data_IF_698842246753
#
_entry.id   IF_698842246753
#
_cell.length_a   1.000
_cell.length_b   1.000
_cell.length_c   1.000
_cell.angle_alpha   90.00
_cell.angle_beta   90.00
_cell.angle_gamma   90.00
#
_symmetry.space_group_name_H-M   'P 1'
#
loop_
_entity.id
_entity.type
_entity.pdbx_description
1 polymer ?
#
# COMPACT_ATOMS: atom_id res chain seq x y z
N UNK A 1 31.91 -57.78 -29.69
CA UNK A 1 33.19 -57.44 -30.10
C UNK A 1 31.69 -57.41 -31.98
N UNK A 2 32.00 -56.19 -32.88
CA UNK A 2 32.46 -54.87 -32.16
C UNK A 2 31.81 -53.68 -31.80
N UNK A 3 31.38 -52.79 -31.60
CA UNK A 3 32.35 -51.54 -31.46
C UNK A 3 32.41 -50.69 -32.97
N UNK A 4 31.41 -49.58 -33.15
CA UNK A 4 31.87 -48.75 -33.80
C UNK A 4 31.77 -47.17 -32.77
N UNK A 5 32.92 -46.94 -32.73
CA UNK A 5 33.75 -45.14 -32.18
C UNK A 5 33.78 -44.98 -33.69
N UNK A 6 34.05 -43.30 -33.89
CA UNK A 6 34.68 -42.28 -34.10
C UNK A 6 33.73 -41.65 -35.74
N UNK A 7 33.53 -40.33 -35.81
CA UNK A 7 34.11 -39.18 -35.26
C UNK A 7 33.21 -38.11 -35.33
N UNK A 8 34.00 -37.22 -34.44
CA UNK A 8 33.68 -35.62 -34.76
C UNK A 8 34.36 -34.47 -35.69
N UNK A 9 33.89 -34.13 -36.53
CA UNK A 9 34.66 -32.90 -37.32
C UNK A 9 34.63 -31.57 -36.42
N UNK A 10 36.22 -31.14 -36.24
CA UNK A 10 36.63 -30.44 -35.62
C UNK A 10 36.04 -28.48 -36.69
N UNK A 11 36.04 -27.67 -35.72
CA UNK A 11 35.92 -26.05 -36.17
C UNK A 11 36.14 -25.75 -37.03
N UNK A 12 35.15 -24.59 -37.62
CA UNK A 12 36.30 -23.43 -38.73
C UNK A 12 36.22 -22.13 -37.91
N UNK A 13 38.18 -22.07 -37.59
CA UNK A 13 38.83 -20.79 -37.82
C UNK A 13 38.11 -19.34 -37.40
N UNK A 14 38.57 -18.71 -36.73
CA UNK A 14 38.83 -17.01 -36.55
C UNK A 14 39.78 -16.70 -37.77
N UNK A 15 38.76 -15.51 -38.49
CA UNK A 15 39.29 -14.61 -39.04
C UNK A 15 39.38 -13.12 -38.10
N UNK A 16 40.61 -12.64 -38.36
CA UNK A 16 41.48 -11.86 -37.58
C UNK A 16 41.30 -10.95 -38.77
N UNK A 17 41.35 -9.30 -38.36
CA UNK A 17 41.83 -8.28 -39.12
C UNK A 17 41.86 -6.94 -38.06
N UNK A 18 42.84 -6.68 -37.96
CA UNK A 18 43.33 -5.83 -37.54
C UNK A 18 43.52 -4.40 -38.29
N UNK A 19 43.52 -3.09 -38.21
CA UNK A 19 44.16 -1.41 -38.22
C UNK A 19 44.38 -1.56 -36.91
N UNK A 20 45.53 -1.07 -36.14
CA UNK A 20 46.39 0.35 -36.12
C UNK A 20 45.65 1.84 -36.78
N UNK A 21 45.89 2.62 -35.91
CA UNK A 21 47.00 3.06 -35.14
C UNK A 21 47.03 4.53 -34.45
N UNK A 22 47.45 5.07 -33.34
CA UNK A 22 47.45 6.34 -33.13
C UNK A 22 47.58 6.97 -31.59
N UNK A 23 49.17 7.07 -31.29
CA UNK A 23 49.53 7.52 -29.52
C UNK A 23 49.97 8.91 -29.89
N UNK A 24 49.46 10.41 -29.41
CA UNK A 24 49.94 11.64 -28.62
C UNK A 24 49.28 11.19 -27.51
N UNK A 25 50.23 11.55 -26.00
CA UNK A 25 50.50 12.24 -25.38
C UNK A 25 49.82 13.30 -24.44
N UNK A 26 50.05 12.47 -23.39
CA UNK A 26 50.55 13.30 -22.04
C UNK A 26 49.91 14.63 -21.79
N UNK A 27 48.53 15.07 -21.17
CA UNK A 27 48.74 16.00 -20.15
C UNK A 27 47.72 16.05 -19.02
N UNK A 28 48.43 16.78 -17.92
CA UNK A 28 48.34 16.56 -16.27
C UNK A 28 46.54 16.93 -15.46
N UNK A 29 46.32 16.44 -14.36
CA UNK A 29 45.47 16.17 -13.78
C UNK A 29 44.87 17.83 -13.26
N UNK A 30 43.97 17.84 -13.36
CA UNK A 30 42.90 19.25 -13.11
C UNK A 30 42.56 18.94 -11.03
N UNK A 31 43.19 19.76 -10.38
CA UNK A 31 42.48 20.18 -8.86
C UNK A 31 40.89 20.05 -8.88
N UNK A 32 41.04 19.36 -7.42
CA UNK A 32 39.63 19.51 -6.74
C UNK A 32 40.74 20.33 -5.55
N UNK A 33 40.66 21.77 -4.96
CA UNK A 33 40.26 22.04 -3.60
C UNK A 33 39.32 22.14 -2.98
N UNK A 34 39.10 21.36 -1.59
CA UNK A 34 37.60 21.79 -0.80
C UNK A 34 37.24 23.24 -0.54
N UNK A 35 36.30 23.68 -0.40
CA UNK A 35 35.62 24.93 0.11
C UNK A 35 34.25 24.78 0.40
N UNK A 36 34.40 24.93 1.03
CA UNK A 36 33.28 25.93 1.68
C UNK A 36 32.28 24.92 2.82
N UNK A 37 31.93 24.78 4.28
CA UNK A 37 31.04 24.65 4.76
C UNK A 37 29.36 26.27 4.63
N UNK A 38 28.37 25.21 4.45
CA UNK A 38 27.67 26.01 4.79
C UNK A 38 26.81 26.13 6.01
N UNK A 39 27.19 27.26 6.55
CA UNK A 39 25.54 27.62 7.69
C UNK A 39 24.45 26.63 8.03
N UNK A 40 24.40 26.37 9.02
CA UNK A 40 23.22 25.79 9.08
C UNK A 40 22.01 26.98 9.58
N UNK A 41 20.79 26.96 8.48
CA UNK A 41 19.69 27.66 8.04
C UNK A 41 19.00 26.45 9.40
N UNK A 42 18.36 27.57 10.05
CA UNK A 42 17.16 27.66 11.24
C UNK A 42 15.74 26.69 10.57
N UNK A 43 15.11 25.50 11.02
CA UNK A 43 14.13 24.81 10.04
C UNK A 43 13.13 25.60 10.38
N UNK A 44 12.27 25.79 9.12
CA UNK A 44 10.49 26.54 9.42
C UNK A 44 10.15 25.66 10.07
N UNK A 45 9.49 26.40 11.29
CA UNK A 45 8.08 25.13 11.55
C UNK A 45 6.98 24.91 10.62
N UNK A 46 6.52 23.75 10.14
CA UNK A 46 5.46 23.33 9.40
C UNK A 46 4.01 23.41 10.11
N UNK A 47 3.55 24.49 10.06
CA UNK A 47 2.35 24.32 10.91
C UNK A 47 1.20 23.29 10.34
N UNK A 48 1.59 22.29 10.94
CA UNK A 48 0.30 20.83 11.04
C UNK A 48 -0.78 21.60 11.82
N UNK A 49 -2.12 21.94 10.36
CA UNK A 49 -3.14 22.06 10.52
C UNK A 49 -3.95 21.07 11.59
N UNK A 50 -5.30 20.98 12.57
CA UNK A 50 -5.29 20.00 12.74
C UNK A 50 -6.78 20.05 11.88
N UNK A 51 -6.92 18.77 10.82
CA UNK A 51 -8.63 18.59 10.72
C UNK A 51 -8.98 18.20 11.33
N UNK A 52 -9.51 18.77 11.92
CA UNK A 52 -10.91 18.21 12.63
C UNK A 52 -11.62 17.17 11.54
N UNK A 53 -12.06 16.13 11.87
CA UNK A 53 -12.95 15.17 10.81
C UNK A 53 -14.23 16.12 10.67
N UNK A 54 -14.43 17.10 10.00
CA UNK A 54 -15.58 17.93 9.31
C UNK A 54 -16.45 16.34 8.95
N UNK A 55 -15.93 15.30 8.83
CA UNK A 55 -17.44 13.81 8.07
C UNK A 55 -17.35 12.97 9.44
N UNK A 56 -18.41 13.47 10.16
CA UNK A 56 -18.86 12.73 11.35
C UNK A 56 -20.07 13.13 11.91
N UNK A 57 -20.90 13.31 11.28
CA UNK A 57 -22.20 13.43 11.65
C UNK A 57 -22.95 12.25 11.50
N UNK A 58 -22.45 11.32 12.46
CA UNK A 58 -22.62 9.95 12.44
C UNK A 58 -22.44 9.76 13.83
N UNK A 59 -23.02 10.54 15.03
CA UNK A 59 -22.90 9.94 16.00
C UNK A 59 -21.98 9.59 16.84
N UNK A 60 -20.89 10.63 17.08
CA UNK A 60 -20.10 11.01 18.30
C UNK A 60 -20.81 11.41 19.16
N UNK A 61 -20.79 10.85 20.47
CA UNK A 61 -21.53 11.87 21.57
C UNK A 61 -20.49 13.02 22.06
N UNK A 62 -21.66 13.65 22.45
CA UNK A 62 -21.97 15.08 22.61
C UNK A 62 -20.78 15.54 23.75
N UNK A 63 -20.09 14.71 24.20
CA UNK A 63 -19.11 14.40 25.64
C UNK A 63 -17.40 13.69 24.99
N UNK A 64 -17.35 13.97 23.63
CA UNK A 64 -15.92 13.42 23.71
C UNK A 64 -15.14 14.76 24.38
N UNK A 65 -14.18 14.46 25.12
CA UNK A 65 -13.23 15.54 26.02
C UNK A 65 -12.48 15.66 24.53
N UNK A 66 -11.99 17.02 24.76
CA UNK A 66 -10.86 17.48 23.77
C UNK A 66 -9.11 16.45 24.37
N UNK A 67 -8.48 16.27 23.28
CA UNK A 67 -7.14 15.36 23.84
C UNK A 67 -6.21 16.48 25.08
N UNK A 68 -6.16 17.63 24.95
CA UNK A 68 -5.84 18.77 25.52
C UNK A 68 -6.56 18.61 27.19
N UNK A 69 -7.10 18.26 27.27
CA UNK A 69 -8.17 17.99 28.98
C UNK A 69 -7.97 16.74 29.33
N UNK A 70 -7.55 15.69 28.84
CA UNK A 70 -7.07 14.27 29.47
C UNK A 70 -5.68 14.51 29.47
N UNK A 71 -4.91 15.30 28.74
CA UNK A 71 -3.35 15.44 28.95
C UNK A 71 -3.47 16.52 30.41
N UNK A 72 -4.38 17.34 30.63
CA UNK A 72 -4.63 18.56 32.08
C UNK A 72 -4.60 17.49 33.26
N UNK A 73 -5.71 16.68 33.04
CA UNK A 73 -6.18 15.60 34.00
C UNK A 73 -4.94 15.02 34.44
N UNK A 74 -3.96 14.50 33.85
CA UNK A 74 -2.68 14.25 33.68
C UNK A 74 -1.64 15.38 34.64
N UNK A 75 -1.98 16.45 35.19
CA UNK A 75 -0.75 17.44 35.81
C UNK A 75 -0.12 18.10 34.56
N UNK A 76 -0.54 17.48 33.11
CA UNK A 76 1.14 18.34 32.16
C UNK A 76 0.93 19.72 32.12
N UNK A 77 1.58 20.36 32.21
CA UNK A 77 1.57 21.84 31.71
C UNK A 77 1.36 22.21 29.85
N UNK A 78 1.07 23.31 29.65
CA UNK A 78 1.06 23.53 28.41
C UNK A 78 2.53 23.08 27.41
N UNK A 79 3.79 23.54 27.86
CA UNK A 79 4.55 23.09 27.08
C UNK A 79 4.72 21.39 26.94
N UNK A 80 4.51 21.00 28.00
CA UNK A 80 4.55 19.72 27.39
C UNK A 80 3.45 18.57 26.41
N UNK A 81 2.19 19.69 26.77
CA UNK A 81 1.15 19.44 26.18
C UNK A 81 1.37 19.07 24.25
N UNK A 82 2.14 20.64 24.30
CA UNK A 82 2.77 20.95 22.71
C UNK A 82 3.56 20.20 22.40
N UNK A 83 4.53 19.26 23.20
CA UNK A 83 5.50 18.54 22.75
C UNK A 83 4.79 17.32 21.85
N UNK A 84 3.93 16.53 23.35
CA UNK A 84 3.06 15.59 22.92
C UNK A 84 2.25 15.17 22.07
N UNK A 85 1.51 16.73 21.76
CA UNK A 85 0.60 16.30 20.44
C UNK A 85 0.71 16.72 19.06
N UNK A 86 2.29 17.20 18.99
CA UNK A 86 2.47 17.88 18.05
C UNK A 86 1.82 19.18 17.35
N UNK A 87 1.28 19.76 17.91
CA UNK A 87 0.51 21.06 17.55
C UNK A 87 0.99 22.54 18.12
N UNK A 88 0.56 23.23 17.14
CA UNK A 88 0.73 24.89 17.46
C UNK A 88 0.62 25.02 18.59
N UNK A 89 1.21 25.51 19.53
CA UNK A 89 1.24 26.41 21.03
C UNK A 89 -0.13 27.16 20.96
N UNK A 90 -0.60 27.98 19.70
CA UNK A 90 -1.79 28.43 19.93
C UNK A 90 -3.11 27.58 19.82
N UNK A 91 -2.59 27.35 19.13
CA UNK A 91 -4.09 25.76 19.10
C UNK A 91 -4.37 24.88 20.05
N UNK A 92 -2.79 24.44 21.25
CA UNK A 92 -3.66 23.88 21.95
C UNK A 92 -3.50 24.40 23.89
N UNK A 93 -3.30 25.96 23.50
CA UNK A 93 -3.88 26.98 24.07
C UNK A 93 -5.29 27.07 23.75
N UNK A 94 -5.94 27.64 22.49
CA UNK A 94 -7.47 27.36 22.26
C UNK A 94 -8.27 26.08 22.73
N UNK A 95 -7.87 25.11 22.90
CA UNK A 95 -8.23 23.39 23.00
C UNK A 95 -8.26 23.42 24.90
N UNK A 96 -7.13 24.07 25.22
CA UNK A 96 -7.24 24.21 26.61
C UNK A 96 -8.70 25.07 27.49
N UNK A 97 -9.00 26.25 26.93
CA UNK A 97 -9.74 27.05 26.88
C UNK A 97 -10.82 26.69 26.41
N UNK A 98 -11.60 25.60 25.31
CA UNK A 98 -12.67 24.96 25.20
C UNK A 98 -13.08 24.08 25.82
N UNK A 99 -14.23 24.41 26.47
CA UNK A 99 -14.72 23.31 27.34
C UNK A 99 -15.27 21.89 26.86
N UNK A 100 -15.85 22.06 25.43
CA UNK A 100 -16.13 21.03 24.48
C UNK A 100 -15.65 21.04 23.36
N UNK A 101 -15.73 19.81 22.31
CA UNK A 101 -15.43 20.01 20.47
C UNK A 101 -16.68 20.75 20.12
N UNK A 102 -17.38 21.16 20.45
CA UNK A 102 -18.36 21.88 19.78
C UNK A 102 -18.21 23.66 19.60
N UNK A 103 -17.68 23.80 21.64
CA UNK A 103 -17.16 25.48 21.19
C UNK A 103 -16.44 25.37 19.86
N UNK A 104 -15.35 24.79 19.79
CA UNK A 104 -14.22 24.60 18.65
C UNK A 104 -14.51 24.39 17.06
N UNK A 105 -15.58 24.04 16.99
CA UNK A 105 -16.07 23.62 15.80
C UNK A 105 -17.14 24.99 15.33
N UNK A 106 -18.01 25.55 16.81
CA UNK A 106 -18.87 26.66 16.14
C UNK A 106 -17.56 27.77 15.82
N UNK A 107 -16.80 28.07 16.40
CA UNK A 107 -15.88 29.16 16.29
C UNK A 107 -14.79 29.05 15.12
N UNK A 108 -14.68 28.54 14.17
CA UNK A 108 -13.85 28.83 12.71
C UNK A 108 -14.43 29.84 12.40
N UNK A 109 -13.66 30.12 11.20
CA UNK A 109 -13.39 31.03 10.42
C UNK A 109 -15.04 30.96 9.53
N UNK A 110 -15.51 30.11 9.47
CA UNK A 110 -16.46 29.62 8.45
C UNK A 110 -18.24 28.91 9.21
N UNK A 111 -17.95 29.24 10.40
CA UNK A 111 -18.81 28.19 11.12
C UNK A 111 -19.87 29.51 12.12
N UNK A 112 -19.37 30.83 11.73
CA UNK A 112 -20.47 31.68 12.78
C UNK A 112 -20.82 33.34 11.31
N UNK A 113 -20.70 32.57 10.22
CA UNK A 113 -21.36 33.59 9.34
C UNK A 113 -22.89 33.17 9.46
N UNK A 114 -23.80 33.78 10.11
CA UNK A 114 -25.26 33.43 9.69
C UNK A 114 -25.41 34.14 8.40
N UNK A 115 -25.27 33.20 7.46
CA UNK A 115 -25.95 33.49 6.10
C UNK A 115 -27.15 33.53 6.36
N UNK A 116 -27.56 34.69 5.53
CA UNK A 116 -28.86 35.17 5.33
C UNK A 116 -30.18 34.62 4.72
N UNK A 117 -29.27 32.66 3.98
CA UNK A 117 -29.99 31.47 3.83
C UNK A 117 -30.59 30.48 5.10
N UNK A 118 -30.05 31.46 6.52
CA UNK A 118 -30.20 29.92 7.21
C UNK A 118 -31.59 29.46 7.50
N UNK A 119 -32.31 30.69 7.91
CA UNK A 119 -33.72 30.52 7.89
C UNK A 119 -34.70 29.92 6.66
N UNK A 120 -34.47 30.01 5.08
CA UNK A 120 -34.85 28.90 4.40
C UNK A 120 -33.95 28.27 3.78
N UNK A 121 -33.10 27.77 4.75
CA UNK A 121 -32.21 26.63 3.89
C UNK A 121 -33.37 25.10 3.85
N UNK A 122 -34.22 24.93 5.00
CA UNK A 122 -35.26 24.02 4.94
C UNK A 122 -36.09 24.11 3.82
N UNK A 123 -36.28 25.15 3.56
CA UNK A 123 -36.80 25.55 2.13
C UNK A 123 -36.16 24.95 0.81
N UNK A 124 -35.11 25.41 0.84
CA UNK A 124 -34.08 25.20 -0.19
C UNK A 124 -34.10 23.67 -0.23
N UNK A 125 -33.82 23.13 0.42
CA UNK A 125 -33.45 21.32 0.76
C UNK A 125 -35.07 21.24 0.12
N UNK A 126 -36.07 21.32 0.85
CA UNK A 126 -37.57 20.60 0.31
C UNK A 126 -37.58 20.76 -1.20
N UNK A 127 -37.44 22.13 -1.76
CA UNK A 127 -37.74 21.95 -2.98
C UNK A 127 -36.52 21.45 -4.00
N UNK A 128 -35.32 21.55 -3.40
CA UNK A 128 -34.19 20.25 -4.15
C UNK A 128 -34.77 18.97 -4.09
N UNK A 129 -35.05 18.54 -3.04
CA UNK A 129 -36.04 16.94 -3.03
C UNK A 129 -37.12 16.76 -3.97
N UNK A 130 -37.98 17.56 -4.29
CA UNK A 130 -38.67 17.67 -5.14
C UNK A 130 -38.39 17.54 -6.49
N UNK A 131 -37.10 17.86 -7.01
CA UNK A 131 -36.88 18.38 -8.19
C UNK A 131 -36.42 19.81 -8.93
N UNK A 132 -36.52 20.26 -8.11
CA UNK A 132 -35.99 22.22 -8.72
C UNK A 132 -34.61 21.90 -8.48
N UNK A 133 -34.02 21.68 -9.41
CA UNK A 133 -32.19 22.12 -9.39
C UNK A 133 -31.97 23.43 -10.20
N UNK A 134 -33.14 23.93 -10.50
CA UNK A 134 -32.59 25.85 -11.22
C UNK A 134 -32.58 26.45 -9.73
N UNK A 135 -30.72 26.93 -9.78
CA UNK A 135 -30.55 28.15 -8.83
C UNK A 135 -31.34 29.74 -8.93
N UNK A 136 -31.63 30.16 -10.44
CA UNK A 136 -32.27 31.06 -10.47
C UNK A 136 -33.87 31.24 -10.30
N UNK A 137 -34.42 29.62 -10.22
CA UNK A 137 -35.89 29.45 -10.23
C UNK A 137 -36.07 29.60 -8.32
N UNK A 138 -35.03 28.94 -7.96
CA UNK A 138 -35.04 29.20 -6.32
C UNK A 138 -34.92 30.03 -5.74
N UNK A 139 -34.40 31.13 -6.55
CA UNK A 139 -33.68 32.50 -6.13
C UNK A 139 -34.55 33.55 -5.84
N UNK A 140 -35.63 33.37 -7.35
CA UNK A 140 -37.34 34.03 -7.41
C UNK A 140 -38.30 33.64 -6.41
N UNK A 141 -38.25 32.56 -6.37
CA UNK A 141 -39.03 31.92 -4.91
C UNK A 141 -38.62 32.61 -3.71
N UNK A 142 -37.26 33.20 -3.52
CA UNK A 142 -36.55 33.40 -2.12
C UNK A 142 -36.96 34.77 -2.07
N UNK A 143 -36.48 35.60 -3.57
CA UNK A 143 -36.87 36.88 -3.75
C UNK A 143 -38.59 37.13 -3.54
N UNK A 144 -39.81 36.43 -3.73
CA UNK A 144 -41.17 36.67 -3.66
C UNK A 144 -40.93 36.58 -2.07
N UNK A 145 -40.53 35.77 -0.90
CA UNK A 145 -40.98 35.72 0.17
C UNK A 145 -40.09 36.51 0.83
N UNK A 146 -39.54 37.60 0.21
CA UNK A 146 -38.94 38.74 0.91
C UNK A 146 -37.93 38.50 0.98
N UNK A 147 -37.07 38.09 0.81
CA UNK A 147 -35.20 38.11 0.89
C UNK A 147 -34.51 38.44 0.13
N UNK A 148 -33.45 39.59 0.14
CA UNK A 148 -32.21 40.05 -0.38
C UNK A 148 -31.36 39.05 -0.36
N UNK A 149 -31.59 37.88 -1.11
CA UNK A 149 -30.25 36.81 -1.14
C UNK A 149 -29.81 37.24 -2.92
N UNK A 150 -28.42 37.28 -2.90
CA UNK A 150 -27.56 37.37 -3.95
C UNK A 150 -28.18 35.89 -4.75
N UNK A 151 -27.96 35.49 -6.21
CA UNK A 151 -28.52 34.31 -6.99
C UNK A 151 -27.40 33.58 -7.02
N UNK A 152 -26.06 34.44 -6.67
CA UNK A 152 -24.73 33.61 -6.34
C UNK A 152 -24.17 32.82 -5.11
N UNK A 153 -24.96 33.28 -4.11
CA UNK A 153 -25.14 32.52 -2.69
C UNK A 153 -26.26 31.29 -2.93
N UNK A 154 -27.20 31.43 -3.55
CA UNK A 154 -28.80 30.19 -3.46
C UNK A 154 -27.02 29.39 -4.83
N UNK A 155 -26.90 30.23 -6.01
CA UNK A 155 -26.24 29.29 -6.64
C UNK A 155 -25.05 28.06 -6.00
N UNK A 156 -24.49 28.55 -5.37
CA UNK A 156 -23.54 28.13 -4.35
C UNK A 156 -23.71 26.93 -3.25
N UNK A 157 -25.33 27.42 -2.51
CA UNK A 157 -25.96 26.58 -1.40
C UNK A 157 -26.41 25.15 -2.58
N UNK A 158 -27.20 25.60 -3.34
CA UNK A 158 -27.62 23.93 -4.34
C UNK A 158 -26.26 23.59 -5.26
N UNK A 159 -25.30 23.91 -5.20
CA UNK A 159 -24.32 23.23 -5.73
C UNK A 159 -23.50 22.57 -4.76
N UNK A 160 -23.41 22.88 -3.23
CA UNK A 160 -23.15 22.44 -2.32
C UNK A 160 -24.37 20.86 -1.94
N UNK A 161 -25.74 21.31 -2.46
CA UNK A 161 -26.44 19.71 -1.83
C UNK A 161 -26.15 19.07 -3.61
N UNK A 162 -25.64 19.77 -4.43
CA UNK A 162 -25.90 18.75 -5.36
C UNK A 162 -24.25 17.76 -5.00
N UNK A 163 -23.27 18.37 -4.81
CA UNK A 163 -22.09 17.25 -4.18
C UNK A 163 -22.53 16.73 -3.28
N UNK A 164 -23.24 16.92 -2.03
CA UNK A 164 -23.98 15.98 -1.48
C UNK A 164 -24.55 15.18 -1.60
N UNK A 165 -25.20 15.25 -2.66
CA UNK A 165 -26.02 14.31 -3.32
C UNK A 165 -26.05 13.35 -4.38
N UNK A 166 -24.09 13.69 -4.35
CA UNK A 166 -23.86 12.68 -5.28
C UNK A 166 -23.77 11.52 -4.34
N UNK A 167 -24.33 10.05 -4.85
CA UNK A 167 -24.09 8.96 -4.59
C UNK A 167 -22.41 8.52 -3.96
N UNK A 168 -21.93 8.16 -2.84
CA UNK A 168 -21.06 8.03 -2.83
C UNK A 168 -20.21 7.08 -3.31
N UNK A 169 -19.38 7.28 -3.47
CA UNK A 169 -18.67 6.56 -5.07
C UNK A 169 -18.91 5.24 -4.68
N UNK A 170 -19.10 4.53 -5.07
CA UNK A 170 -19.07 3.24 -4.66
C UNK A 170 -17.28 2.62 -4.24
N UNK A 171 -16.82 2.51 -2.83
CA UNK A 171 -15.79 1.70 -2.44
C UNK A 171 -15.08 0.92 -3.58
N UNK A 172 -13.59 1.62 -3.93
CA UNK A 172 -13.04 1.29 -5.09
C UNK A 172 -12.76 -0.50 -5.12
N UNK A 173 -13.21 -1.52 -5.45
CA UNK A 173 -12.87 -2.91 -6.26
C UNK A 173 -11.32 -2.72 -5.90
N UNK A 174 -11.08 -3.84 -4.42
CA UNK A 174 -9.74 -4.28 -4.34
C UNK A 174 -9.13 -4.90 -5.50
N UNK A 175 -7.73 -4.20 -5.96
CA UNK A 175 -7.29 -5.25 -6.99
C UNK A 175 -7.00 -6.67 -6.71
N UNK A 176 -7.22 -7.38 -8.04
CA UNK A 176 -6.28 -8.62 -7.88
C UNK A 176 -5.47 -8.72 -7.15
N UNK A 177 -4.32 -8.00 -7.57
CA UNK A 177 -2.56 -8.35 -6.66
C UNK A 177 -3.02 -8.00 -5.26
N UNK A 178 -3.77 -7.37 -4.99
CA UNK A 178 -3.90 -7.34 -3.45
C UNK A 178 -4.63 -8.39 -2.91
N UNK A 179 -5.70 -8.92 -3.04
CA UNK A 179 -6.33 -9.83 -2.78
C UNK A 179 -5.25 -11.00 -2.61
N UNK A 180 -4.89 -11.13 -3.41
CA UNK A 180 -3.93 -12.76 -3.83
C UNK A 180 -2.47 -12.25 -2.95
N UNK A 181 -2.23 -11.17 -2.56
CA UNK A 181 -1.26 -10.85 -2.17
C UNK A 181 -1.40 -10.86 -0.09
N UNK A 182 -2.84 -10.59 -0.30
CA UNK A 182 -3.58 -11.13 0.75
C UNK A 182 -3.76 -12.08 1.67
N UNK A 183 -3.93 -13.02 0.61
CA UNK A 183 -4.03 -14.70 1.22
C UNK A 183 -2.71 -15.21 0.71
N UNK A 184 -1.55 -14.35 0.27
CA UNK A 184 -0.32 -15.41 0.75
C UNK A 184 0.70 -14.89 1.37
N UNK A 185 -0.07 -13.64 2.15
CA UNK A 185 0.19 -13.21 3.37
C UNK A 185 -0.24 -14.07 4.97
N UNK A 186 1.16 -14.17 5.53
CA UNK A 186 1.05 -15.12 7.35
C UNK A 186 -0.28 -14.24 7.83
N UNK A 187 -1.09 -15.17 8.43
CA UNK A 187 -2.21 -14.17 9.19
C UNK A 187 -2.12 -13.17 9.96
N UNK A 188 -0.65 -14.11 10.64
CA UNK A 188 -0.02 -12.60 12.20
C UNK A 188 0.39 -11.57 11.66
N UNK A 189 0.95 -11.18 10.21
CA UNK A 189 1.27 -9.74 9.24
C UNK A 189 0.41 -9.22 8.96
N UNK A 190 -0.87 -9.62 8.82
CA UNK A 190 -2.38 -8.61 8.23
C UNK A 190 -2.80 -7.92 9.51
N UNK A 191 -3.08 -6.67 8.67
CA UNK A 191 -3.80 -5.67 9.85
C UNK A 191 -5.45 -5.75 9.94
N UNK A 192 -5.50 -5.16 11.04
CA UNK A 192 -7.15 -5.45 11.17
C UNK A 192 -7.74 -4.97 10.00
N UNK A 193 -7.47 -4.16 9.53
CA UNK A 193 -8.63 -3.67 7.94
C UNK A 193 -8.34 -4.78 7.09
N UNK A 194 -7.38 -5.46 6.67
CA UNK A 194 -7.23 -6.45 5.72
C UNK A 194 -7.89 -7.79 6.26
N UNK A 195 -7.94 -8.08 7.50
CA UNK A 195 -8.08 -9.18 8.17
C UNK A 195 -10.13 -9.12 7.83
N UNK A 196 -10.59 -8.00 7.98
CA UNK A 196 -11.69 -8.06 7.99
C UNK A 196 -12.00 -7.28 6.30
N UNK A 197 -11.83 -6.60 5.43
CA UNK A 197 -11.84 -7.46 4.40
C UNK A 197 -11.64 -8.87 3.83
N UNK A 198 -10.53 -9.58 3.78
CA UNK A 198 -10.43 -11.23 3.87
C UNK A 198 -11.62 -11.74 3.94
N UNK A 199 -12.28 -11.21 5.01
CA UNK A 199 -13.57 -11.66 5.94
C UNK A 199 -14.42 -11.92 4.76
N UNK A 200 -15.19 -10.40 4.61
CA UNK A 200 -16.25 -9.73 3.54
C UNK A 200 -16.13 -10.80 2.44
N UNK A 201 -14.48 -10.66 1.92
CA UNK A 201 -14.57 -11.15 0.65
C UNK A 201 -15.23 -13.01 0.45
N UNK A 202 -14.66 -13.34 1.66
CA UNK A 202 -15.05 -14.98 1.69
C UNK A 202 -16.44 -15.41 1.71
N UNK A 203 -16.78 -14.36 2.51
CA UNK A 203 -18.69 -14.41 2.40
C UNK A 203 -19.44 -14.04 1.13
N UNK A 204 -18.56 -13.08 0.63
CA UNK A 204 -19.45 -13.26 -0.45
C UNK A 204 -18.88 -14.19 -1.66
N UNK A 205 -18.05 -14.59 -1.80
CA UNK A 205 -17.58 -15.46 -2.90
C UNK A 205 -16.94 -16.86 -1.88
N UNK A 206 -17.57 -18.11 -2.62
CA UNK A 206 -17.56 -19.05 -1.85
C UNK A 206 -16.18 -19.95 -2.74
N UNK A 207 -15.71 -19.64 -3.69
CA UNK A 207 -15.04 -20.11 -4.27
C UNK A 207 -13.24 -19.81 -3.91
N UNK A 208 -13.41 -18.26 -3.35
CA UNK A 208 -12.70 -17.34 -3.04
C UNK A 208 -12.15 -18.23 -1.41
N UNK A 209 -13.00 -18.35 -0.79
CA UNK A 209 -13.23 -18.97 0.63
C UNK A 209 -12.75 -20.38 0.68
N UNK A 210 -12.59 -20.95 -0.47
CA UNK A 210 -12.21 -22.64 -0.75
C UNK A 210 -10.90 -22.46 -0.78
N UNK A 211 -10.18 -21.33 -1.84
CA UNK A 211 -9.23 -20.64 -2.21
C UNK A 211 -8.22 -20.71 -1.15
N UNK A 212 -8.48 -19.46 -0.38
CA UNK A 212 -8.07 -19.24 1.13
C UNK A 212 -7.61 -20.58 1.76
N UNK A 213 -8.96 -21.69 1.73
CA UNK A 213 -8.33 -22.44 2.19
C UNK A 213 -7.50 -23.33 2.45
N UNK A 214 -7.60 -23.90 1.54
CA UNK A 214 -6.50 -24.55 0.06
C UNK A 214 -4.90 -24.33 0.49
N UNK A 215 -4.93 -22.80 0.14
CA UNK A 215 -3.75 -22.25 0.17
C UNK A 215 -2.77 -22.16 1.91
N UNK A 216 -4.00 -21.80 2.67
CA UNK A 216 -3.83 -21.86 4.10
C UNK A 216 -2.82 -23.24 4.49
N UNK A 217 -3.50 -24.10 4.18
CA UNK A 217 -3.32 -25.11 4.67
C UNK A 217 -2.24 -25.89 3.74
N UNK A 218 -2.06 -25.73 2.82
CA UNK A 218 -0.85 -25.84 2.18
C UNK A 218 0.46 -25.06 2.23
N UNK A 219 0.07 -23.69 2.85
CA UNK A 219 1.01 -22.91 3.67
C UNK A 219 1.90 -23.65 4.95
N UNK A 220 0.93 -24.19 5.97
CA UNK A 220 0.63 -24.93 7.20
C UNK A 220 2.29 -25.99 6.97
N UNK A 221 1.40 -27.10 6.01
CA UNK A 221 1.92 -27.94 5.52
C UNK A 221 3.49 -27.95 5.39
N UNK A 222 3.95 -27.00 4.15
CA UNK A 222 4.99 -26.22 4.05
C UNK A 222 5.80 -26.14 5.30
N UNK A 223 5.56 -25.06 6.26
CA UNK A 223 6.02 -24.49 7.17
C UNK A 223 6.00 -25.71 8.42
N UNK A 224 5.59 -26.45 9.25
CA UNK A 224 5.44 -27.69 9.51
C UNK A 224 5.94 -28.88 8.99
N UNK A 225 6.07 -29.33 8.01
CA UNK A 225 7.05 -30.37 7.01
C UNK A 225 6.21 -31.36 7.44
N UNK A 226 4.34 -31.40 7.10
CA UNK A 226 3.30 -32.04 7.56
C UNK A 226 3.20 -32.60 6.29
N UNK A 227 4.14 -32.65 5.20
CA UNK A 227 3.81 -33.86 3.55
C UNK A 227 3.25 -35.23 3.76
N UNK A 228 3.80 -35.90 4.88
CA UNK A 228 2.90 -37.44 4.86
C UNK A 228 1.69 -37.75 5.86
N UNK A 229 1.57 -36.72 6.17
CA UNK A 229 0.22 -36.65 7.03
C UNK A 229 -0.50 -36.05 6.33
N UNK A 230 -0.16 -34.76 5.80
CA UNK A 230 -1.64 -34.05 5.24
C UNK A 230 -1.85 -34.01 3.04
N UNK A 231 -0.37 -34.09 2.68
CA UNK A 231 -0.25 -34.01 1.54
C UNK A 231 -1.00 -34.81 0.18
N UNK A 232 -1.33 -35.75 0.62
CA UNK A 232 -2.24 -36.95 -0.09
C UNK A 232 -3.83 -36.30 -0.10
N UNK A 233 -4.38 -36.38 1.01
CA UNK A 233 -5.58 -35.73 1.33
C UNK A 233 -5.63 -34.04 0.46
N UNK A 234 -4.82 -33.13 0.72
CA UNK A 234 -4.44 -31.96 0.63
C UNK A 234 -4.82 -32.13 -1.14
N UNK A 235 -4.42 -32.78 -2.03
CA UNK A 235 -3.74 -32.74 -3.30
C UNK A 235 -5.63 -33.54 -4.02
N UNK A 236 -6.07 -34.58 -3.32
CA UNK A 236 -7.25 -35.13 -3.87
C UNK A 236 -8.13 -33.59 -3.20
N UNK A 237 -8.44 -32.77 -2.61
CA UNK A 237 -9.02 -31.79 -2.30
C UNK A 237 -8.79 -30.88 -3.13
N UNK A 238 -7.23 -30.32 -3.45
CA UNK A 238 -7.38 -29.50 -4.71
C UNK A 238 -7.50 -29.67 -6.14
N UNK A 239 -7.86 -31.36 -6.13
CA UNK A 239 -8.33 -32.01 -7.27
C UNK A 239 -9.72 -31.97 -7.50
N UNK A 240 -10.45 -31.70 -6.49
CA UNK A 240 -11.82 -32.33 -6.89
C UNK A 240 -12.79 -30.37 -6.27
N UNK A 241 -11.57 -29.61 -6.13
CA UNK A 241 -11.72 -28.64 -6.10
C UNK A 241 -12.56 -27.38 -7.17
N UNK A 242 -13.88 -26.72 -7.56
CA UNK A 242 -14.11 -25.96 -8.47
C UNK A 242 -13.41 -24.69 -8.92
N UNK A 243 -11.45 -24.97 -8.46
CA UNK A 243 -11.10 -24.28 -8.95
C UNK A 243 -9.63 -24.50 -9.70
N UNK A 244 -9.88 -23.67 -11.57
CA UNK A 244 -8.98 -24.26 -12.39
C UNK A 244 -7.32 -24.23 -12.05
N UNK A 245 -7.38 -23.39 -11.76
CA UNK A 245 -5.35 -23.24 -11.24
C UNK A 245 -5.12 -24.40 -9.89
N UNK A 246 -5.78 -24.00 -9.01
CA UNK A 246 -5.43 -24.52 -8.13
C UNK A 246 -5.28 -26.67 -8.70
N UNK A 247 -6.46 -26.98 -8.98
CA UNK A 247 -6.82 -28.44 -9.98
C UNK A 247 -5.00 -28.71 -10.41
N UNK A 248 -4.88 -27.67 -11.64
CA UNK A 248 -3.91 -27.99 -12.54
C UNK A 248 -2.30 -27.70 -12.05
N UNK A 249 -2.34 -26.79 -10.84
CA UNK A 249 -1.22 -27.33 -9.99
C UNK A 249 -1.15 -28.62 -9.20
N UNK A 250 -2.28 -29.17 -8.74
CA UNK A 250 -2.28 -30.48 -7.47
C UNK A 250 -1.66 -31.43 -8.90
N UNK A 251 -2.41 -31.51 -10.33
CA UNK A 251 -1.91 -32.20 -10.95
C UNK A 251 -0.48 -32.29 -11.67
N UNK A 252 0.07 -31.10 -11.50
CA UNK A 252 1.78 -31.03 -11.66
C UNK A 252 1.95 -31.52 -10.05
N UNK A 253 2.08 -31.50 -8.70
CA UNK A 253 2.53 -31.92 -8.19
C UNK A 253 2.42 -33.46 -7.78
N UNK A 254 1.85 -34.38 -8.91
CA UNK A 254 1.87 -35.43 -8.77
C UNK A 254 2.81 -36.34 -10.05
N UNK A 255 3.10 -35.43 -10.96
CA UNK A 255 4.30 -35.75 -11.91
C UNK A 255 5.26 -36.20 -11.07
N UNK A 256 6.25 -35.14 -9.95
CA UNK A 256 6.87 -35.26 -9.19
C UNK A 256 6.93 -35.67 -7.38
N UNK A 257 5.80 -36.55 -7.51
CA UNK A 257 5.00 -36.58 -5.93
C UNK A 257 5.98 -37.41 -5.05
N UNK A 258 7.47 -38.17 -5.30
CA UNK A 258 8.73 -38.51 -4.42
C UNK A 258 9.36 -37.30 -3.79
N UNK A 259 9.32 -36.34 -4.99
CA UNK A 259 10.38 -35.67 -4.56
C UNK A 259 9.61 -33.95 -3.65
N UNK A 260 8.26 -33.83 -4.01
CA UNK A 260 7.57 -33.09 -3.27
C UNK A 260 7.34 -33.62 -2.02
N UNK A 261 7.17 -35.37 -1.74
CA UNK A 261 6.52 -35.71 -0.41
C UNK A 261 8.04 -35.36 0.74
N UNK A 262 9.12 -35.67 -0.06
CA UNK A 262 10.15 -35.34 0.52
C UNK A 262 10.35 -34.01 1.09
N UNK A 263 10.55 -32.82 -0.13
CA UNK A 263 10.54 -31.82 -0.48
C UNK A 263 9.40 -31.28 1.00
N UNK A 264 8.46 -31.82 1.43
CA UNK A 264 7.38 -31.41 2.08
C UNK A 264 7.50 -32.50 3.91
N UNK A 265 8.80 -33.38 3.87
CA UNK A 265 8.92 -33.79 5.26
C UNK A 265 9.81 -33.62 5.65
N UNK A 266 11.20 -33.63 4.63
CA UNK A 266 12.29 -33.82 5.06
C UNK A 266 13.10 -32.59 5.73
N UNK A 267 13.73 -32.19 7.22
CA UNK A 267 14.75 -31.56 7.43
C UNK A 267 15.35 -30.24 6.11
N UNK A 268 16.63 -31.73 5.38
CA UNK A 268 16.78 -31.30 4.27
C UNK A 268 16.64 -30.63 3.14
N UNK A 269 16.93 -29.37 2.53
CA UNK A 269 16.42 -29.43 1.13
C UNK A 269 17.77 -28.47 0.52
N UNK A 270 17.94 -28.81 -0.83
CA UNK A 270 18.81 -28.15 -2.03
C UNK A 270 18.81 -26.48 -1.85
N UNK A 271 17.63 -25.95 -1.21
CA UNK A 271 17.54 -24.40 -1.81
C UNK A 271 19.04 -23.44 -1.44
N UNK A 272 19.25 -23.62 -0.24
CA UNK A 272 20.61 -22.55 0.06
C UNK A 272 21.66 -23.23 -0.75
N UNK A 273 22.17 -24.55 -1.25
CA UNK A 273 23.24 -24.91 -1.95
C UNK A 273 22.84 -24.42 -4.01
N UNK A 274 21.83 -24.60 -3.94
CA UNK A 274 21.09 -23.88 -5.38
C UNK A 274 21.38 -22.65 -5.15
N UNK A 275 21.13 -21.71 -4.11
CA UNK A 275 21.69 -20.24 -4.27
C UNK A 275 22.54 -20.04 -4.58
N UNK A 276 23.77 -21.02 -3.68
CA UNK A 276 25.18 -20.52 -4.15
C UNK A 276 25.16 -21.06 -5.65
N UNK A 277 25.01 -22.24 -6.04
CA UNK A 277 25.46 -22.16 -7.41
C UNK A 277 24.89 -20.94 -8.34
N UNK A 278 23.77 -20.87 -8.30
CA UNK A 278 22.98 -19.76 -8.89
C UNK A 278 23.57 -18.20 -8.55
N UNK A 279 24.00 -18.06 -7.64
CA UNK A 279 25.59 -17.03 -7.66
C UNK A 279 26.35 -17.10 -8.14
N UNK A 280 27.23 -18.21 -8.05
CA UNK A 280 28.36 -18.75 -8.83
C UNK A 280 27.93 -18.65 -10.64
N UNK A 281 26.97 -19.03 -10.92
CA UNK A 281 26.32 -19.00 -12.23
C UNK A 281 26.20 -17.27 -12.78
N UNK A 282 25.51 -16.89 -12.02
CA UNK A 282 25.47 -15.74 -11.87
C UNK A 282 27.25 -14.57 -12.43
N UNK A 283 27.90 -15.23 -11.56
CA UNK A 283 29.35 -14.34 -11.60
C UNK A 283 30.34 -15.16 -12.28
N UNK A 284 29.92 -16.25 -13.26
CA UNK A 284 30.45 -16.84 -14.26
C UNK A 284 29.70 -15.74 -15.57
N UNK A 285 28.55 -15.96 -15.53
CA UNK A 285 27.64 -15.02 -16.96
C UNK A 285 28.25 -13.61 -16.65
N UNK A 286 28.51 -12.84 -15.56
CA UNK A 286 28.84 -11.56 -16.07
C UNK A 286 30.58 -11.65 -16.50
N UNK A 287 31.21 -12.60 -16.34
CA UNK A 287 32.57 -12.81 -16.76
C UNK A 287 32.30 -13.40 -18.35
N UNK A 288 31.42 -13.36 -19.12
CA UNK A 288 31.00 -13.88 -20.08
C UNK A 288 31.62 -15.90 -20.28
N UNK A 289 31.26 -16.41 -18.89
CA UNK A 289 32.24 -17.36 -18.81
C UNK A 289 33.26 -17.73 -19.15
N UNK A 290 34.54 -16.39 -19.07
CA UNK A 290 35.83 -16.79 -18.78
C UNK A 290 36.33 -16.67 -17.42
N UNK A 291 35.84 -17.00 -16.42
CA UNK A 291 36.03 -16.87 -15.36
C UNK A 291 36.94 -18.62 -15.01
N UNK A 292 38.08 -18.79 -15.17
CA UNK A 292 38.45 -19.66 -14.66
C UNK A 292 38.33 -19.92 -13.01
N UNK A 293 38.84 -21.40 -12.59
CA UNK A 293 38.47 -21.65 -11.43
C UNK A 293 39.39 -20.64 -10.18
N UNK A 294 40.55 -20.02 -10.54
CA UNK A 294 41.07 -19.28 -9.48
C UNK A 294 40.70 -17.89 -9.70
N UNK A 295 39.92 -17.48 -10.71
CA UNK A 295 39.65 -15.91 -11.03
C UNK A 295 38.14 -15.88 -10.19
N UNK A 296 37.11 -17.12 -10.81
CA UNK A 296 35.85 -17.20 -10.10
C UNK A 296 36.18 -17.35 -8.23
N UNK A 297 37.01 -18.26 -7.79
CA UNK A 297 37.28 -18.44 -6.45
C UNK A 297 37.64 -16.60 -6.06
N UNK A 298 38.85 -16.12 -6.59
CA UNK A 298 39.01 -14.64 -5.62
C UNK A 298 37.86 -13.83 -6.06
N UNK A 299 36.61 -13.67 -7.28
CA UNK A 299 35.15 -13.34 -7.16
C UNK A 299 34.17 -13.76 -6.27
N UNK A 300 33.89 -14.69 -6.29
CA UNK A 300 33.09 -15.49 -5.01
C UNK A 300 33.88 -14.24 -3.34
N UNK A 301 35.09 -14.87 -3.35
CA UNK A 301 35.58 -14.51 -1.77
C UNK A 301 35.71 -12.71 -1.38
N UNK A 302 35.80 -12.06 -2.76
CA UNK A 302 35.59 -10.75 -3.03
C UNK A 302 33.87 -9.91 -3.01
N UNK A 303 33.08 -10.99 -3.56
CA UNK A 303 31.55 -10.34 -3.66
C UNK A 303 31.10 -10.86 -2.19
N UNK A 304 31.55 -10.72 -1.02
CA UNK A 304 30.95 -10.68 0.04
C UNK A 304 30.66 -9.55 0.70
#
# INVERSE_FOLDING_TARGET
MPRARIAAPAPPRRSRTGITSGRTSETRPNDWSPACVPSGSRPRRTRRRWNCPRDRRAGAPASAKLPSHALMDRGLGHSQIVAELHLDPKTVRKFMRAATADELIGAGPSGGRQTSLQGHAAYLIARFNEGCHSALRLHRELFERGLTVSERTVRRFVHRLRENAKPTARPPVPKVREVTGLILTHPDHRSESQQVLLKELRIRCGELADACDLVSRFASMIVNRRGQEELEQWTADAEASALPGLRGFATGLRKDWDAVMAGLTLRWNSGPVEGHVNRIKMLKRQMFGRAKLDLLRKRVLLAT
#
